data_IF_700678441727
#
_entry.id   IF_700678441727
#
_cell.length_a   1.000
_cell.length_b   1.000
_cell.length_c   1.000
_cell.angle_alpha   90.00
_cell.angle_beta   90.00
_cell.angle_gamma   90.00
#
_symmetry.space_group_name_H-M   'P 1'
#
loop_
_entity.id
_entity.type
_entity.pdbx_description
1 polymer ?
#
# COMPACT_ATOMS: atom_id res chain seq x y z
N UNK A 1 -24.38 12.41 -12.53
CA UNK A 1 -23.71 11.81 -12.33
C UNK A 1 -23.67 11.88 -11.86
N UNK A 2 -23.99 11.89 -11.85
CA UNK A 2 -23.01 11.45 -11.92
C UNK A 2 -22.97 10.58 -11.04
N UNK A 3 -22.72 10.96 -11.45
CA UNK A 3 -22.38 9.79 -10.92
C UNK A 3 -21.73 9.64 -10.97
N UNK A 4 -21.88 9.53 -10.42
CA UNK A 4 -20.83 9.39 -10.48
C UNK A 4 -20.75 8.91 -10.15
N UNK A 5 -21.50 8.94 -9.91
CA UNK A 5 -20.64 8.39 -9.46
C UNK A 5 -20.50 8.04 -8.47
N UNK A 6 -21.03 8.21 -8.83
CA UNK A 6 -20.17 8.22 -8.23
C UNK A 6 -20.07 7.33 -8.02
N UNK A 7 -20.61 7.49 -7.72
CA UNK A 7 -19.65 7.08 -7.14
C UNK A 7 -19.52 6.60 -6.42
N UNK A 8 -19.98 6.27 -6.37
CA UNK A 8 -19.29 6.10 -5.62
C UNK A 8 -19.10 5.85 -5.20
N UNK A 9 -19.43 6.09 -4.87
CA UNK A 9 -18.41 5.54 -4.53
C UNK A 9 -18.54 4.93 -4.50
N UNK A 10 -18.84 5.01 -4.22
CA UNK A 10 -17.96 4.06 -4.28
C UNK A 10 -17.69 3.99 -3.80
N UNK A 11 -18.25 3.70 -3.12
CA UNK A 11 -17.56 3.48 -2.68
C UNK A 11 -17.37 3.01 -2.00
N UNK A 12 -17.48 2.89 -2.21
CA UNK A 12 -16.53 2.69 -1.95
C UNK A 12 -16.20 2.16 -1.11
N UNK A 13 -16.60 2.11 -1.00
CA UNK A 13 -15.66 2.03 -0.69
C UNK A 13 -15.16 1.46 0.17
N UNK A 14 -15.13 1.31 0.36
CA UNK A 14 -14.24 1.18 0.60
C UNK A 14 -13.49 1.12 0.91
N UNK A 15 -14.04 1.42 0.89
CA UNK A 15 -12.60 1.59 1.89
C UNK A 15 -11.68 1.80 1.35
N UNK A 16 -11.05 1.10 1.45
CA UNK A 16 -9.53 1.06 1.10
C UNK A 16 -9.49 0.55 0.04
N UNK A 17 -11.06 0.54 -0.77
CA UNK A 17 -10.98 0.71 -2.10
C UNK A 17 -10.86 2.08 -2.85
N UNK A 18 -9.92 2.88 -2.05
CA UNK A 18 -9.77 4.41 -2.58
C UNK A 18 -8.00 3.62 -2.89
N UNK A 19 -7.30 2.96 -2.85
CA UNK A 19 -6.01 2.62 -2.95
C UNK A 19 -5.61 3.62 -4.33
N UNK A 20 -4.45 4.36 -4.30
CA UNK A 20 -3.86 4.40 -5.33
C UNK A 20 -3.10 3.16 -6.30
N UNK A 21 -3.60 3.00 -7.14
CA UNK A 21 -2.85 2.23 -7.93
C UNK A 21 -1.34 2.84 -8.09
N UNK A 22 -0.48 1.65 -7.81
CA UNK A 22 0.92 2.02 -8.33
C UNK A 22 1.79 2.03 -9.87
N UNK A 23 2.54 3.01 -9.77
CA UNK A 23 3.41 3.25 -11.07
C UNK A 23 4.85 3.69 -11.00
N UNK A 24 5.69 3.40 -12.23
CA UNK A 24 6.79 3.62 -11.83
C UNK A 24 7.30 4.54 -11.83
N UNK A 25 7.64 5.00 -10.84
CA UNK A 25 8.31 6.45 -10.48
C UNK A 25 7.62 7.20 -9.41
N UNK A 26 6.53 6.62 -8.85
CA UNK A 26 5.00 6.88 -7.78
C UNK A 26 6.06 7.64 -6.72
N UNK A 27 7.11 6.81 -5.66
CA UNK A 27 7.99 7.10 -4.73
C UNK A 27 8.35 8.20 -5.07
N UNK A 28 9.42 8.83 -6.22
CA UNK A 28 9.71 9.88 -6.09
C UNK A 28 8.86 10.88 -6.20
N UNK A 29 7.62 11.00 -7.24
CA UNK A 29 6.90 11.77 -7.23
C UNK A 29 6.29 11.99 -5.97
N UNK A 30 6.05 11.44 -4.72
CA UNK A 30 5.09 11.18 -3.47
C UNK A 30 6.64 12.12 -2.71
N UNK A 31 7.99 11.63 -2.51
CA UNK A 31 8.60 12.32 -1.49
C UNK A 31 9.10 13.82 -2.41
N UNK A 32 9.11 13.99 -3.05
CA UNK A 32 9.35 15.31 -4.08
C UNK A 32 8.16 16.14 -3.24
N UNK A 33 6.85 15.68 -3.53
CA UNK A 33 6.02 16.18 -2.35
C UNK A 33 5.93 16.64 -1.13
N UNK A 34 6.84 15.67 -0.54
CA UNK A 34 6.57 15.25 0.98
C UNK A 34 5.82 14.40 1.50
N UNK A 35 4.88 13.41 0.61
CA UNK A 35 3.80 12.83 0.63
C UNK A 35 4.20 11.53 1.08
N UNK A 36 3.70 11.31 2.65
CA UNK A 36 4.16 9.84 3.44
C UNK A 36 3.05 8.78 2.34
N UNK A 37 3.95 7.60 2.52
CA UNK A 37 3.31 6.74 1.63
C UNK A 37 3.20 5.65 2.22
N UNK A 38 2.67 4.47 1.97
CA UNK A 38 2.41 3.29 2.31
C UNK A 38 1.84 2.42 0.92
N UNK A 39 3.65 1.61 0.68
CA UNK A 39 2.76 0.46 -0.55
C UNK A 39 2.80 -1.11 -0.14
N UNK A 40 1.91 -1.53 -0.79
CA UNK A 40 1.21 -2.88 -0.86
C UNK A 40 1.55 -3.49 -1.96
N UNK A 41 2.53 -4.27 -1.98
CA UNK A 41 2.80 -4.79 -3.36
C UNK A 41 2.10 -7.09 -2.73
N UNK A 42 1.39 -6.81 -4.05
CA UNK A 42 0.52 -7.72 -3.52
C UNK A 42 0.31 -8.90 -4.71
N UNK A 43 -0.25 -9.56 -4.57
CA UNK A 43 -0.80 -10.28 -6.11
C UNK A 43 -1.98 -11.08 -5.54
N UNK A 44 -3.35 -11.57 -6.46
CA UNK A 44 -4.62 -12.50 -6.05
C UNK A 44 -3.88 -13.95 -6.02
N UNK A 45 -3.06 -14.12 -6.12
CA UNK A 45 -2.47 -15.89 -5.85
C UNK A 45 -1.31 -15.66 -5.02
N UNK A 46 -1.63 -15.16 -3.86
CA UNK A 46 -0.52 -14.90 -2.99
C UNK A 46 -1.43 -14.88 -1.54
N UNK A 47 -1.36 -16.59 -0.75
CA UNK A 47 -2.25 -16.38 -0.12
C UNK A 47 -1.75 -15.60 1.18
N UNK A 48 -0.64 -15.45 1.85
CA UNK A 48 0.12 -14.44 2.78
C UNK A 48 -0.84 -12.71 2.70
N UNK A 49 -0.55 -12.53 1.07
CA UNK A 49 -1.00 -11.24 1.22
C UNK A 49 -2.51 -11.28 1.67
N UNK A 50 -3.30 -12.41 0.85
CA UNK A 50 -4.77 -12.38 1.24
C UNK A 50 -4.96 -12.51 3.01
N UNK A 51 -4.05 -12.60 3.73
CA UNK A 51 -3.98 -12.88 4.57
C UNK A 51 -3.98 -11.44 5.29
N UNK A 52 -3.09 -11.04 5.09
CA UNK A 52 -3.13 -9.84 5.42
C UNK A 52 -4.12 -8.92 5.58
N UNK A 53 -4.50 -8.82 4.19
CA UNK A 53 -5.82 -8.13 4.42
C UNK A 53 -7.08 -7.96 4.91
N UNK A 54 -7.15 -9.60 5.53
CA UNK A 54 -8.05 -9.92 6.49
C UNK A 54 -7.71 -9.10 7.58
N UNK A 55 -6.41 -9.77 8.31
CA UNK A 55 -5.47 -9.35 9.58
C UNK A 55 -5.46 -8.29 9.74
N UNK A 56 -4.90 -7.01 8.71
CA UNK A 56 -4.51 -6.16 9.15
C UNK A 56 -5.56 -4.70 8.06
N UNK A 57 -5.40 -5.16 6.75
CA UNK A 57 -5.93 -3.98 6.26
C UNK A 57 -7.56 -3.53 6.16
N UNK A 58 -7.99 -4.66 6.10
CA UNK A 58 -9.56 -4.77 6.41
C UNK A 58 -10.24 -3.73 7.25
N UNK A 59 -8.84 -3.43 8.79
CA UNK A 59 -9.51 -3.29 9.81
C UNK A 59 -9.74 -1.47 10.01
N UNK A 60 -10.34 -1.03 10.64
CA UNK A 60 -10.87 0.51 10.52
C UNK A 60 -9.35 1.26 11.03
N UNK A 61 -8.88 0.40 12.03
CA UNK A 61 -7.71 1.02 12.77
C UNK A 61 -6.79 1.62 11.84
N UNK A 62 -6.59 0.56 10.65
CA UNK A 62 -6.07 0.50 9.43
C UNK A 62 -6.45 1.86 9.20
N UNK A 63 -7.46 2.03 8.31
CA UNK A 63 -7.69 2.98 7.75
C UNK A 63 -8.04 4.45 8.72
N UNK A 64 -7.99 4.23 9.76
CA UNK A 64 -7.76 5.56 10.38
C UNK A 64 -6.43 6.29 10.86
N UNK A 65 -5.72 4.95 10.93
CA UNK A 65 -4.06 5.74 10.93
C UNK A 65 -3.42 6.40 9.71
N UNK A 66 -4.21 5.66 7.99
CA UNK A 66 -3.37 6.44 7.47
C UNK A 66 -4.40 7.61 7.22
N UNK A 67 -5.89 8.14 7.89
CA UNK A 67 -6.06 9.34 7.71
C UNK A 67 -5.62 10.78 8.39
N UNK A 68 -5.29 9.45 9.63
CA UNK A 68 -4.79 10.76 10.97
C UNK A 68 -2.96 10.97 10.61
N UNK A 69 -2.29 10.27 10.08
CA UNK A 69 -1.37 10.75 9.93
C UNK A 69 -0.77 11.45 8.08
N UNK A 70 -2.14 11.26 7.65
CA UNK A 70 -2.14 11.90 5.61
C UNK A 70 -1.14 10.95 5.15
N UNK A 71 -1.64 9.49 5.19
CA UNK A 71 -0.98 8.50 4.39
C UNK A 71 -1.46 7.91 3.11
N UNK A 72 -0.27 8.11 1.87
CA UNK A 72 -1.04 7.76 0.74
C UNK A 72 -1.33 6.17 0.56
N UNK A 73 -1.91 5.66 0.64
CA UNK A 73 -1.76 4.22 0.23
C UNK A 73 -2.09 3.64 -1.29
N UNK A 74 -0.88 3.04 -1.30
CA UNK A 74 -0.38 2.43 -2.67
C UNK A 74 -0.30 1.11 -2.77
N UNK A 75 -1.54 0.54 -4.30
CA UNK A 75 -1.46 -1.26 -4.01
C UNK A 75 -0.22 -1.60 -5.15
N UNK A 76 0.49 -2.45 -5.26
CA UNK A 76 1.17 -2.50 -6.13
C UNK A 76 0.69 -4.07 -6.90
N UNK A 77 0.05 -4.50 -7.59
CA UNK A 77 -0.59 -5.75 -7.67
C UNK A 77 0.52 -6.88 -8.96
N UNK A 78 1.03 -7.38 -8.34
CA UNK A 78 1.59 -8.04 -9.20
C UNK A 78 1.21 -9.79 -9.27
N UNK A 79 0.33 -9.74 -9.57
CA UNK A 79 -0.79 -10.90 -10.25
C UNK A 79 -0.12 -11.21 -10.95
N UNK A 80 -0.11 -10.49 -11.85
CA UNK A 80 0.54 -11.18 -13.63
C UNK A 80 1.73 -10.49 -13.19
N UNK A 81 2.04 -10.25 -12.39
CA UNK A 81 3.84 -9.95 -12.41
C UNK A 81 4.56 -9.13 -13.57
N UNK A 82 4.06 -7.88 -13.33
CA UNK A 82 4.12 -6.97 -14.18
C UNK A 82 5.84 -6.75 -14.08
N UNK A 83 6.53 -6.16 -15.11
CA UNK A 83 8.30 -6.02 -15.32
C UNK A 83 8.46 -4.96 -14.39
N UNK A 84 7.78 -4.03 -14.37
CA UNK A 84 7.96 -2.80 -13.73
C UNK A 84 7.74 -3.03 -12.02
N UNK A 85 6.92 -3.57 -11.56
CA UNK A 85 6.91 -4.19 -10.07
C UNK A 85 7.93 -4.83 -9.76
N UNK A 86 8.23 -5.97 -10.98
CA UNK A 86 9.71 -6.82 -10.35
C UNK A 86 10.68 -6.11 -10.29
N UNK A 87 10.94 -5.22 -10.94
CA UNK A 87 12.03 -4.14 -10.79
C UNK A 87 11.93 -3.81 -9.80
N UNK A 88 11.10 -2.65 -9.20
CA UNK A 88 11.10 -2.56 -7.92
C UNK A 88 11.08 -3.18 -6.30
N UNK A 89 10.76 -4.51 -7.24
CA UNK A 89 11.06 -5.57 -5.84
C UNK A 89 12.48 -5.64 -6.37
N UNK A 90 12.82 -5.85 -6.81
CA UNK A 90 14.49 -6.46 -6.64
C UNK A 90 15.30 -5.13 -6.51
N UNK A 91 14.93 -3.56 -6.94
CA UNK A 91 15.43 -2.80 -6.12
C UNK A 91 15.61 -2.84 -5.07
N UNK A 92 14.44 -3.46 -4.02
CA UNK A 92 14.79 -3.51 -2.50
C UNK A 92 15.11 -4.97 -1.96
N UNK A 93 15.79 -5.80 -2.94
CA UNK A 93 16.61 -7.37 -2.64
C UNK A 93 14.93 -8.47 -2.74
N UNK A 94 14.29 -8.02 -3.11
CA UNK A 94 12.79 -8.66 -2.94
C UNK A 94 12.47 -9.80 -4.26
N UNK A 95 12.50 -10.88 -4.06
CA UNK A 95 11.91 -11.60 -5.42
C UNK A 95 10.57 -12.31 -5.74
N UNK A 96 9.56 -11.45 -4.57
CA UNK A 96 8.25 -11.67 -4.45
C UNK A 96 7.34 -11.14 -3.46
N UNK A 97 6.06 -11.15 -3.38
CA UNK A 97 5.44 -10.77 -2.46
C UNK A 97 4.97 -11.81 -1.17
N UNK A 98 4.48 -11.76 -0.45
CA UNK A 98 4.05 -9.98 0.37
C UNK A 98 5.34 -9.21 0.43
N UNK A 99 5.30 -7.62 0.32
CA UNK A 99 6.31 -6.64 0.43
C UNK A 99 5.66 -5.44 1.02
N UNK A 100 5.99 -4.76 2.08
CA UNK A 100 5.23 -3.43 1.96
C UNK A 100 6.45 -2.64 2.65
N UNK A 101 6.31 -1.06 2.30
CA UNK A 101 6.83 -0.07 2.31
C UNK A 101 6.49 1.10 3.11
N UNK A 102 6.76 1.30 4.04
CA UNK A 102 6.21 2.69 5.07
C UNK A 102 7.53 3.94 4.38
N UNK A 103 6.70 5.39 4.08
CA UNK A 103 7.94 6.01 4.23
C UNK A 103 7.15 7.86 4.53
N UNK A 104 8.12 8.37 5.37
CA UNK A 104 7.87 9.80 6.14
C UNK A 104 8.41 10.63 5.91
N UNK A 105 8.35 11.66 5.26
CA UNK A 105 9.63 13.13 5.73
C UNK A 105 10.31 13.00 6.40
N UNK A 106 11.24 12.63 5.96
CA UNK A 106 12.56 12.80 7.09
C UNK A 106 13.21 11.28 6.99
N UNK A 107 12.81 10.14 6.52
CA UNK A 107 13.34 9.25 6.37
C UNK A 107 14.21 8.78 5.17
N UNK A 108 15.43 8.54 5.47
CA UNK A 108 16.48 8.34 4.16
C UNK A 108 15.86 7.75 3.04
N UNK A 109 15.51 6.23 3.74
CA UNK A 109 14.86 5.03 2.79
C UNK A 109 13.40 4.89 3.18
N UNK A 110 12.99 3.97 2.79
CA UNK A 110 11.16 3.42 3.20
C UNK A 110 11.52 2.70 4.04
N UNK A 111 10.92 2.26 5.17
CA UNK A 111 11.34 1.38 6.14
C UNK A 111 10.66 -0.04 5.49
N UNK A 112 11.01 -1.17 5.64
CA UNK A 112 10.33 -1.69 5.34
C UNK A 112 9.91 -2.90 6.03
N UNK A 113 8.57 -3.64 6.19
CA UNK A 113 7.68 -4.02 7.59
C UNK A 113 8.01 -5.42 7.09
N UNK A 114 7.63 -6.15 8.14
CA UNK A 114 7.67 -7.75 8.09
C UNK A 114 6.26 -8.31 7.16
N UNK A 115 6.87 -10.04 6.12
CA UNK A 115 5.84 -10.13 5.87
C UNK A 115 4.31 -10.79 6.20
N UNK A 116 4.33 -11.01 7.49
CA UNK A 116 2.84 -11.12 8.18
C UNK A 116 2.73 -9.84 9.16
N UNK A 117 1.86 -9.55 8.68
CA UNK A 117 1.34 -8.23 8.95
C UNK A 117 0.00 -8.86 10.18
N UNK A 118 0.22 -8.00 11.23
CA UNK A 118 -0.96 -7.79 12.17
C UNK A 118 -0.93 -5.86 12.68
N UNK A 119 -2.37 -6.02 12.93
CA UNK A 119 -3.08 -4.33 13.14
C UNK A 119 -1.78 -4.26 14.44
N UNK A 120 -1.28 -4.78 15.34
CA UNK A 120 0.20 -4.03 16.30
C UNK A 120 1.35 -3.61 15.26
N UNK A 121 1.51 -4.92 14.64
CA UNK A 121 2.38 -4.59 13.82
C UNK A 121 2.83 -3.38 13.32
N UNK A 122 1.83 -2.93 12.52
CA UNK A 122 1.31 -1.92 11.91
C UNK A 122 1.59 -0.66 12.69
N UNK A 123 0.98 -0.55 13.91
CA UNK A 123 1.23 0.58 14.61
C UNK A 123 2.30 0.79 15.34
N UNK A 124 2.54 -0.59 15.29
CA UNK A 124 4.59 0.07 16.14
C UNK A 124 5.34 0.44 14.86
N UNK A 125 5.18 0.62 13.86
CA UNK A 125 6.27 0.87 12.76
C UNK A 125 5.71 2.54 11.83
N UNK A 126 4.77 2.44 12.27
CA UNK A 126 3.98 3.78 11.41
C UNK A 126 3.48 5.35 12.57
#
# INVERSE_FOLDING_TARGET
FSPSLENSDAKQNLIIGSATEWYEGIEEDLRNKNQPYFINFTAAWCITCQSNEITAFSKDNFKDLLEENNIEYIKADWTNRNDDITKSLKKYGRSGVPFYLYWEPGYEKPKILPAILTDQIIKNNI
#
